data_IF_681842476842
#
_entry.id   IF_681842476842
#
_cell.length_a   1.000
_cell.length_b   1.000
_cell.length_c   1.000
_cell.angle_alpha   90.00
_cell.angle_beta   90.00
_cell.angle_gamma   90.00
#
_symmetry.space_group_name_H-M   'P 1'
#
loop_
_entity.id
_entity.type
_entity.pdbx_description
1 polymer ?
#
# COMPACT_ATOMS: atom_id res chain seq x y z
N UNK A 1 -2.97 -16.74 -0.31
CA UNK A 1 -1.91 -15.45 -0.86
C UNK A 1 -2.48 -14.08 -0.95
N UNK A 2 -1.91 -13.08 -1.03
CA UNK A 2 -2.44 -11.91 -1.03
C UNK A 2 -2.87 -11.31 -2.48
N UNK A 3 -2.50 -12.45 -3.21
CA UNK A 3 -2.57 -12.13 -4.90
C UNK A 3 -4.44 -12.64 -5.20
N UNK A 4 -4.78 -13.93 -4.45
CA UNK A 4 -6.02 -14.66 -3.84
C UNK A 4 -7.21 -13.44 -3.18
N UNK A 5 -5.89 -12.93 -2.45
CA UNK A 5 -7.12 -11.55 -1.76
C UNK A 5 -7.53 -11.08 -2.87
N UNK A 6 -6.55 -10.07 -3.84
CA UNK A 6 -6.92 -9.26 -4.73
C UNK A 6 -7.82 -9.93 -5.91
N UNK A 7 -7.40 -11.09 -6.30
CA UNK A 7 -8.55 -11.58 -6.91
C UNK A 7 -10.24 -11.90 -6.40
N UNK A 8 -10.25 -12.32 -5.81
CA UNK A 8 -11.67 -12.51 -4.77
C UNK A 8 -11.86 -10.94 -4.44
N UNK A 9 -11.17 -9.65 -4.16
CA UNK A 9 -12.40 -8.89 -3.80
C UNK A 9 -12.26 -7.85 -5.42
N UNK A 10 -11.66 -8.22 -6.68
CA UNK A 10 -11.99 -7.93 -7.38
C UNK A 10 -13.12 -9.07 -8.53
N UNK A 11 -13.45 -10.05 -8.15
CA UNK A 11 -14.28 -10.67 -8.14
C UNK A 11 -15.75 -10.51 -7.63
N UNK A 12 -15.81 -10.22 -6.72
CA UNK A 12 -16.96 -8.99 -5.84
C UNK A 12 -17.10 -7.49 -6.24
N UNK A 13 -16.80 -7.11 -7.68
CA UNK A 13 -16.27 -5.73 -7.75
C UNK A 13 -15.96 -5.00 -7.13
N UNK A 14 -14.93 -4.96 -6.24
CA UNK A 14 -14.54 -4.02 -5.23
C UNK A 14 -13.09 -3.48 -6.01
N UNK A 15 -13.01 -2.39 -5.80
CA UNK A 15 -11.65 -1.67 -6.91
C UNK A 15 -10.55 -2.19 -5.67
N UNK A 16 -9.47 -2.19 -6.28
CA UNK A 16 -8.44 -2.41 -5.23
C UNK A 16 -7.35 -1.40 -6.04
N UNK A 17 -6.65 -1.26 -5.07
CA UNK A 17 -5.69 0.35 -5.00
C UNK A 17 -4.30 -0.15 -4.41
N UNK A 18 -3.39 0.18 -5.08
CA UNK A 18 -2.01 -0.04 -4.41
C UNK A 18 -1.35 1.34 -4.43
N UNK A 19 -1.01 1.91 -2.55
CA UNK A 19 -1.17 2.60 -2.54
C UNK A 19 0.71 2.51 -1.14
N UNK A 20 2.05 3.25 -2.55
CA UNK A 20 3.42 2.97 -2.48
C UNK A 20 4.09 4.43 -2.11
N UNK A 21 4.89 4.41 -1.53
CA UNK A 21 6.00 4.96 -1.36
C UNK A 21 7.28 5.31 -2.35
N UNK A 22 6.87 4.21 -3.29
CA UNK A 22 7.86 4.13 -4.54
C UNK A 22 7.34 4.63 -5.50
N UNK A 23 8.45 5.03 -6.61
CA UNK A 23 7.93 5.97 -7.80
C UNK A 23 6.68 4.94 -8.40
N UNK A 24 5.93 5.31 -8.66
CA UNK A 24 4.62 4.71 -9.53
C UNK A 24 5.04 4.28 -10.82
N UNK A 25 5.65 4.68 -11.64
CA UNK A 25 6.14 3.63 -13.34
C UNK A 25 7.38 2.51 -12.46
N UNK A 26 7.60 2.50 -12.08
CA UNK A 26 8.53 1.26 -10.98
C UNK A 26 7.21 0.16 -10.71
N UNK A 27 6.43 0.67 -10.10
CA UNK A 27 5.01 -0.33 -9.49
C UNK A 27 4.03 -0.58 -10.62
N UNK A 28 3.66 0.39 -11.35
CA UNK A 28 2.47 0.12 -12.57
C UNK A 28 2.96 -1.33 -13.51
N UNK A 29 3.75 -1.82 -13.75
CA UNK A 29 4.22 -3.05 -14.06
C UNK A 29 3.94 -4.47 -13.59
N UNK A 30 3.64 -4.05 -12.31
CA UNK A 30 3.63 -5.08 -10.80
C UNK A 30 1.96 -5.29 -11.02
N UNK A 31 1.67 -4.52 -10.68
CA UNK A 31 -0.08 -3.87 -10.43
C UNK A 31 -0.69 -4.56 -11.52
N UNK A 32 -0.16 -4.23 -12.69
CA UNK A 32 -0.91 -4.66 -14.01
C UNK A 32 -1.28 -6.20 -13.98
N UNK A 33 -0.17 -7.14 -13.42
CA UNK A 33 0.00 -8.35 -13.34
C UNK A 33 -0.94 -8.74 -12.59
N UNK A 34 -1.61 -7.89 -11.20
CA UNK A 34 -2.51 -8.67 -11.43
C UNK A 34 -3.72 -8.08 -11.34
N UNK A 35 -4.01 -7.97 -12.52
CA UNK A 35 -5.43 -7.27 -13.33
C UNK A 35 -5.49 -5.54 -12.06
N UNK A 36 -4.88 -4.72 -11.34
CA UNK A 36 -4.82 -3.80 -11.30
C UNK A 36 -4.72 -2.56 -12.46
N UNK A 37 -5.03 -1.46 -12.87
CA UNK A 37 -4.88 -1.07 -13.80
C UNK A 37 -4.54 0.19 -13.31
N UNK A 38 -3.16 1.28 -13.91
CA UNK A 38 -2.29 2.32 -13.61
C UNK A 38 -2.96 3.49 -12.78
N UNK A 39 -4.32 3.58 -13.22
CA UNK A 39 -5.09 4.65 -12.72
C UNK A 39 -5.33 4.22 -10.82
N UNK A 40 -5.51 3.24 -10.92
CA UNK A 40 -5.42 2.42 -9.04
C UNK A 40 -3.68 1.89 -8.75
N UNK A 41 -2.72 2.89 -9.42
CA UNK A 41 -1.35 3.18 -8.65
C UNK A 41 -1.53 4.32 -8.16
N UNK A 42 -1.24 4.37 -6.80
CA UNK A 42 -0.73 5.84 -6.12
C UNK A 42 0.62 5.61 -5.40
N UNK A 43 1.49 6.37 -6.40
CA UNK A 43 3.00 6.08 -5.79
C UNK A 43 3.34 7.96 -6.09
N UNK A 44 4.70 7.88 -5.38
CA UNK A 44 5.47 8.61 -5.79
C UNK A 44 5.86 9.34 -7.34
N UNK A 45 5.67 10.61 -7.67
CA UNK A 45 5.60 10.88 -9.46
C UNK A 45 6.59 12.40 -9.46
N UNK A 46 7.20 12.56 -10.12
CA UNK A 46 7.77 13.74 -10.33
C UNK A 46 7.63 14.18 -12.10
N UNK A 47 7.28 15.47 -12.37
CA UNK A 47 7.25 15.92 -13.81
C UNK A 47 8.07 15.50 -14.73
N UNK A 48 7.54 15.18 -15.72
CA UNK A 48 8.17 14.79 -17.13
C UNK A 48 8.19 16.38 -18.14
N UNK A 49 9.65 16.52 -18.10
CA UNK A 49 9.86 17.82 -18.35
C UNK A 49 10.58 17.76 -19.77
N UNK A 50 9.86 17.76 -21.17
CA UNK A 50 10.70 17.92 -22.49
C UNK A 50 11.03 15.97 -22.40
N UNK A 51 9.96 15.35 -22.04
CA UNK A 51 10.43 13.69 -22.15
C UNK A 51 11.22 13.53 -21.19
N UNK A 52 12.16 14.02 -20.28
CA UNK A 52 12.85 13.68 -19.31
C UNK A 52 12.36 13.96 -18.09
N UNK A 53 12.32 12.58 -17.28
CA UNK A 53 12.29 12.90 -15.92
C UNK A 53 12.81 13.97 -14.89
N UNK A 54 12.08 14.77 -14.19
CA UNK A 54 12.64 15.90 -13.58
C UNK A 54 12.83 15.71 -12.44
N UNK A 55 13.34 16.25 -11.34
CA UNK A 55 13.38 16.54 -9.64
C UNK A 55 12.17 17.27 -9.50
N UNK A 56 11.52 17.58 -10.23
CA UNK A 56 9.56 18.68 -9.72
C UNK A 56 9.13 17.26 -9.23
N UNK A 57 8.68 17.59 -7.54
CA UNK A 57 7.20 16.58 -7.48
C UNK A 57 6.28 17.02 -8.17
N UNK A 58 5.75 15.79 -8.63
CA UNK A 58 4.07 15.95 -9.39
C UNK A 58 3.22 15.06 -8.15
N UNK A 59 2.08 15.73 -7.85
CA UNK A 59 1.08 15.12 -7.02
C UNK A 59 1.48 14.62 -5.79
N UNK A 60 0.80 14.03 -4.57
CA UNK A 60 0.95 14.01 -3.13
C UNK A 60 2.25 12.69 -2.91
N UNK A 61 2.64 13.00 -2.23
CA UNK A 61 3.76 12.08 -1.55
C UNK A 61 3.32 11.12 -0.69
N UNK A 62 3.05 10.04 -1.80
CA UNK A 62 2.61 8.90 -1.22
C UNK A 62 3.53 8.17 0.09
N UNK A 63 3.73 9.03 1.05
CA UNK A 63 4.88 8.49 2.61
C UNK A 63 3.41 8.71 3.30
N UNK A 64 3.03 7.44 4.63
CA UNK A 64 2.55 8.07 5.69
C UNK A 64 1.17 8.27 5.32
N UNK A 65 1.55 9.71 6.24
CA UNK A 65 -0.38 10.43 6.15
C UNK A 65 -0.01 10.60 4.93
N UNK A 66 0.66 11.08 3.38
CA UNK A 66 0.03 10.98 2.61
C UNK A 66 -0.46 9.92 1.81
N UNK A 67 -0.01 8.91 2.35
CA UNK A 67 -1.08 7.60 1.43
C UNK A 67 -2.43 7.68 1.49
N UNK A 68 -3.31 7.67 2.86
CA UNK A 68 -4.50 7.97 3.17
C UNK A 68 -4.68 9.03 2.22
N UNK A 69 -4.08 10.34 2.12
CA UNK A 69 -4.75 11.51 1.73
C UNK A 69 -4.45 11.29 -0.16
N UNK A 70 -3.46 10.87 -0.44
CA UNK A 70 -4.13 10.55 -2.27
C UNK A 70 -5.07 9.47 -2.82
N UNK A 71 -5.16 8.43 -1.88
CA UNK A 71 -6.14 7.89 -1.95
C UNK A 71 -7.45 8.27 -1.78
N UNK A 72 -7.61 9.10 -0.94
CA UNK A 72 -9.12 10.25 -0.51
C UNK A 72 -9.46 10.67 -1.25
N UNK A 73 -8.24 11.80 -2.11
CA UNK A 73 -8.50 12.60 -2.99
C UNK A 73 -8.61 11.47 -4.51
N UNK A 74 -8.21 10.79 -4.60
CA UNK A 74 -8.36 9.74 -5.84
C UNK A 74 -9.65 9.51 -5.74
N UNK A 75 -10.32 9.22 -4.84
CA UNK A 75 -11.74 8.23 -4.73
C UNK A 75 -12.74 9.29 -3.79
N UNK A 76 -12.51 10.44 -4.30
CA UNK A 76 -13.35 11.15 -3.90
C UNK A 76 -14.14 11.48 -2.46
N UNK A 77 -13.27 11.08 -1.46
CA UNK A 77 -13.69 10.91 0.04
C UNK A 77 -14.15 9.43 0.42
N UNK A 78 -13.89 8.08 -0.56
CA UNK A 78 -14.68 7.41 -0.24
C UNK A 78 -13.59 6.72 0.33
N UNK A 79 -13.41 6.46 1.66
CA UNK A 79 -13.17 5.30 2.69
C UNK A 79 -12.67 4.07 2.09
N UNK A 80 -11.42 3.41 2.66
CA UNK A 80 -10.99 1.81 2.15
C UNK A 80 -12.01 0.93 3.36
N UNK A 81 -13.07 -0.11 2.60
CA UNK A 81 -13.12 -1.23 4.20
C UNK A 81 -11.99 -2.32 4.12
N UNK A 82 -11.30 -2.40 3.43
CA UNK A 82 -9.97 -3.00 3.69
C UNK A 82 -8.72 -2.54 2.92
N UNK A 83 -7.57 -2.45 4.33
CA UNK A 83 -6.28 -1.75 4.15
C UNK A 83 -5.55 -3.19 4.34
N UNK A 84 -4.58 -3.31 3.82
CA UNK A 84 -3.35 -4.27 4.12
C UNK A 84 -1.61 -3.25 3.72
N UNK A 85 -1.09 -3.57 4.58
CA UNK A 85 0.20 -2.89 4.62
C UNK A 85 1.24 -3.44 5.82
N UNK A 86 2.58 -3.64 5.25
CA UNK A 86 3.80 -4.21 5.78
C UNK A 86 4.66 -3.37 7.03
N UNK A 87 4.63 -2.06 6.53
CA UNK A 87 5.66 -1.40 7.58
C UNK A 87 4.94 -0.36 8.57
N UNK A 88 5.11 0.39 9.27
CA UNK A 88 5.00 1.70 9.76
C UNK A 88 5.06 2.86 9.45
N UNK A 89 5.38 2.91 7.99
CA UNK A 89 4.91 3.65 7.11
C UNK A 89 3.57 3.33 6.48
N UNK A 90 3.16 2.41 6.29
CA UNK A 90 1.53 2.18 6.16
C UNK A 90 0.70 2.50 7.38
N UNK A 91 1.48 3.02 8.54
CA UNK A 91 0.21 3.06 9.69
C UNK A 91 -1.11 3.84 9.22
N UNK A 92 -0.65 5.32 8.77
CA UNK A 92 -2.23 6.33 8.33
C UNK A 92 -3.08 5.51 7.32
N UNK A 93 -2.59 4.73 6.41
CA UNK A 93 -3.44 4.17 5.01
C UNK A 93 -4.15 2.87 5.91
N UNK A 94 -3.70 1.97 6.81
CA UNK A 94 -4.35 1.18 7.54
C UNK A 94 -5.70 2.28 8.17
N UNK A 95 -4.83 2.75 9.39
CA UNK A 95 -6.06 3.73 10.21
C UNK A 95 -7.23 4.17 9.45
N UNK A 96 -6.74 5.03 7.90
CA UNK A 96 -8.12 5.10 6.98
C UNK A 96 -9.29 4.13 7.25
N UNK A 97 -9.00 2.70 6.70
CA UNK A 97 -9.59 1.88 6.68
C UNK A 97 -11.31 1.93 7.76
N UNK A 98 -12.27 1.73 6.92
CA UNK A 98 -13.71 1.74 7.90
C UNK A 98 -13.96 0.22 8.43
N UNK A 99 -13.05 -0.35 7.65
CA UNK A 99 -13.08 -2.11 8.03
C UNK A 99 -12.47 -2.76 8.24
N UNK A 100 -11.90 -4.00 7.18
CA UNK A 100 -10.41 -4.98 8.02
C UNK A 100 -9.03 -4.15 7.68
N UNK A 101 -7.93 -4.19 8.96
CA UNK A 101 -6.94 -3.51 8.69
C UNK A 101 -5.81 -5.03 9.23
N UNK A 102 -4.85 -4.80 7.86
CA UNK A 102 -4.13 -6.68 7.78
C UNK A 102 -2.85 -5.42 8.14
N UNK A 103 -2.16 -5.98 9.26
CA UNK A 103 -0.94 -5.50 8.91
C UNK A 103 0.07 -7.19 8.16
N UNK A 104 0.69 -7.50 7.29
CA UNK A 104 1.66 -8.15 6.83
C UNK A 104 3.18 -8.69 7.19
N UNK A 105 3.45 -9.71 7.45
CA UNK A 105 4.98 -9.77 7.32
C UNK A 105 5.42 -10.21 6.14
N UNK A 106 6.38 -10.26 5.64
CA UNK A 106 6.80 -10.66 4.47
C UNK A 106 8.56 -10.99 4.37
N UNK A 107 9.20 -10.08 5.21
CA UNK A 107 10.59 -9.84 5.55
C UNK A 107 11.46 -10.88 6.28
N UNK A 108 12.44 -11.34 5.48
CA UNK A 108 13.09 -12.55 6.47
C UNK A 108 13.81 -12.44 7.23
N UNK A 109 15.09 -12.75 7.98
CA UNK A 109 16.06 -12.39 8.56
C UNK A 109 17.30 -11.79 8.12
N UNK A 110 17.50 -10.53 8.74
CA UNK A 110 18.08 -9.73 8.08
C UNK A 110 18.05 -8.40 6.95
N UNK A 111 16.57 -8.73 6.87
CA UNK A 111 16.07 -7.48 5.78
C UNK A 111 15.93 -6.55 6.39
N UNK A 112 15.67 -5.28 5.44
CA UNK A 112 15.99 -3.90 6.51
C UNK A 112 14.55 -3.66 6.98
N UNK A 113 13.42 -4.01 6.32
CA UNK A 113 12.10 -4.04 6.71
C UNK A 113 11.65 -4.50 7.93
N UNK A 114 12.43 -5.68 8.47
CA UNK A 114 12.06 -6.85 9.67
C UNK A 114 11.14 -6.08 10.66
N UNK A 115 12.34 -4.48 11.15
CA UNK A 115 12.25 -4.06 12.42
C UNK A 115 11.14 -3.14 12.51
N UNK A 116 10.16 -2.43 11.24
CA UNK A 116 9.08 -2.00 11.04
C UNK A 116 8.15 -2.48 10.45
N UNK A 117 8.48 -3.75 10.62
CA UNK A 117 7.20 -4.98 10.22
C UNK A 117 6.95 -5.79 11.17
N UNK A 118 7.90 -5.86 12.16
CA UNK A 118 7.91 -5.89 13.57
C UNK A 118 6.68 -4.92 14.53
N UNK A 119 7.02 -3.98 14.42
CA UNK A 119 6.61 -2.77 14.77
C UNK A 119 4.98 -2.56 14.28
N UNK A 120 4.85 -2.62 13.32
CA UNK A 120 3.46 -2.74 12.68
C UNK A 120 2.59 -3.54 13.42
N UNK A 121 3.09 -5.43 13.44
CA UNK A 121 2.71 -6.29 13.96
C UNK A 121 2.42 -6.01 15.20
N UNK A 122 3.47 -5.80 16.34
CA UNK A 122 2.91 -5.14 17.74
C UNK A 122 1.65 -4.51 17.77
N UNK A 123 1.63 -3.22 17.01
CA UNK A 123 0.88 -2.36 16.42
C UNK A 123 -0.66 -2.70 15.86
N UNK A 124 -0.85 -3.61 15.40
CA UNK A 124 -1.65 -4.32 14.96
C UNK A 124 -2.46 -5.60 16.33
N UNK A 125 -1.52 -6.18 16.93
CA UNK A 125 -1.96 -6.55 18.50
C UNK A 125 -2.49 -6.04 19.42
N UNK A 126 -2.09 -4.68 19.55
CA UNK A 126 -2.42 -4.32 20.23
C UNK A 126 -3.86 -3.18 20.22
N UNK A 127 -3.81 -2.78 18.78
CA UNK A 127 -5.10 -2.26 18.18
C UNK A 127 -6.25 -2.90 17.82
N UNK A 128 -6.06 -4.39 17.57
CA UNK A 128 -6.87 -5.81 17.74
C UNK A 128 -7.26 -5.62 16.13
N UNK A 129 -6.42 -5.46 15.29
CA UNK A 129 -6.24 -5.82 13.90
C UNK A 129 -5.65 -7.01 13.24
N UNK A 130 -5.98 -7.23 11.96
CA UNK A 130 -5.76 -8.80 11.63
C UNK A 130 -3.82 -8.71 11.25
N UNK A 131 -3.48 -9.46 11.67
CA UNK A 131 -2.02 -9.62 11.03
C UNK A 131 -1.99 -10.82 10.89
N UNK A 132 -1.13 -11.09 9.67
CA UNK A 132 -0.49 -12.54 8.51
C UNK A 132 0.89 -12.19 8.50
N UNK A 133 1.17 -13.33 8.49
CA UNK A 133 3.14 -13.90 8.38
C UNK A 133 2.85 -14.86 7.05
N UNK A 134 3.79 -13.93 6.13
CA UNK A 134 4.04 -14.64 4.56
C UNK A 134 5.24 -16.02 4.86
N UNK A 135 6.18 -15.17 5.77
CA UNK A 135 7.41 -16.27 5.79
C UNK A 135 7.66 -16.75 7.09
N UNK A 136 8.06 -17.73 8.03
CA UNK A 136 8.54 -17.68 8.65
C UNK A 136 9.95 -17.24 9.44
N UNK A 137 10.01 -17.02 10.04
CA UNK A 137 11.36 -16.47 10.79
C UNK A 137 12.23 -17.36 11.57
N UNK A 138 13.40 -18.21 10.40
CA UNK A 138 14.09 -19.24 11.35
C UNK A 138 14.76 -18.83 11.93
#
# INVERSE_FOLDING_TARGET
DIKELIAFLQEKMISVYVVTASIKWAVEPGAKRLGIPFEQVLGVQTKIIDGVVSDQQEGEITYREGKPLALLNLTNGVSPILCAGNTTGDLQLLESSQGVRLAVGASGAGEDLLATEKELAKIAIEKNWYYHRFRNPL
#
